data_IF_459517127013
#
_entry.id   IF_459517127013
#
_cell.length_a   1.000
_cell.length_b   1.000
_cell.length_c   1.000
_cell.angle_alpha   90.00
_cell.angle_beta   90.00
_cell.angle_gamma   90.00
#
_symmetry.space_group_name_H-M   'P 1'
#
loop_
_entity.id
_entity.type
_entity.pdbx_description
1 polymer ?
#
# COMPACT_ATOMS: atom_id res chain seq x y z
N UNK A 1 -2.66 0.10 -32.77
CA UNK A 1 -1.76 -0.44 -32.17
C UNK A 1 -1.69 -0.08 -30.39
N UNK A 2 -1.83 -0.92 -29.52
CA UNK A 2 -2.07 -0.55 -28.38
C UNK A 2 -0.17 -0.65 -27.75
N UNK A 3 0.00 0.67 -27.15
CA UNK A 3 0.69 1.31 -26.30
C UNK A 3 1.31 0.67 -24.89
N UNK A 4 2.34 -0.48 -24.85
CA UNK A 4 2.79 -1.07 -23.76
C UNK A 4 3.96 -0.10 -22.83
N UNK A 5 3.46 0.18 -21.46
CA UNK A 5 5.09 0.61 -20.52
C UNK A 5 5.32 -0.22 -19.99
N UNK A 6 6.76 -0.63 -19.77
CA UNK A 6 7.27 -0.79 -18.51
C UNK A 6 7.84 -0.04 -17.54
N UNK A 7 7.30 -0.13 -16.37
CA UNK A 7 7.94 0.73 -15.28
C UNK A 7 8.31 0.37 -14.21
N UNK A 8 8.55 0.68 -13.00
CA UNK A 8 9.32 0.86 -11.65
C UNK A 8 8.71 1.42 -10.69
N UNK A 9 7.60 1.10 -9.69
CA UNK A 9 7.17 1.75 -8.53
C UNK A 9 8.06 1.82 -7.25
N UNK A 10 8.14 2.59 -6.45
CA UNK A 10 9.14 2.53 -5.66
C UNK A 10 8.32 2.55 -4.07
N UNK A 11 8.14 1.29 -3.59
CA UNK A 11 7.41 0.98 -2.24
C UNK A 11 7.46 2.35 -1.35
N UNK A 12 7.14 3.20 -0.88
CA UNK A 12 6.96 3.96 0.42
C UNK A 12 7.23 3.02 1.63
N UNK A 13 6.91 2.25 1.68
CA UNK A 13 6.30 1.33 2.72
C UNK A 13 7.70 0.53 3.08
N UNK A 14 7.98 0.23 2.11
CA UNK A 14 9.35 -0.59 2.51
C UNK A 14 10.83 -0.55 2.01
N UNK A 15 10.65 0.41 1.16
CA UNK A 15 11.63 1.23 0.28
C UNK A 15 12.05 -0.03 -0.85
N UNK A 16 11.24 -0.97 -1.14
CA UNK A 16 11.59 -1.52 -2.20
C UNK A 16 11.07 -1.63 -3.80
N UNK A 17 11.85 -2.16 -4.74
CA UNK A 17 11.14 -1.55 -5.83
C UNK A 17 10.75 -2.91 -6.68
N UNK A 18 9.15 -2.38 -7.10
CA UNK A 18 8.53 -3.32 -8.03
C UNK A 18 8.78 -2.90 -9.63
N UNK A 19 8.86 -3.96 -10.08
CA UNK A 19 9.00 -3.87 -11.72
C UNK A 19 7.65 -4.65 -12.40
N UNK A 20 7.29 -3.82 -13.35
CA UNK A 20 5.85 -4.48 -14.32
C UNK A 20 5.50 -3.12 -15.61
N UNK A 21 4.91 -4.23 -16.05
CA UNK A 21 3.79 -3.41 -17.35
C UNK A 21 2.71 -3.48 -17.83
N UNK A 22 2.08 -2.71 -18.36
CA UNK A 22 0.81 -2.35 -18.66
C UNK A 22 0.52 -1.51 -19.97
N UNK A 23 -0.71 -1.72 -20.36
CA UNK A 23 -1.32 -0.73 -21.07
C UNK A 23 -1.71 0.91 -20.58
N UNK A 24 -2.09 0.52 -19.52
CA UNK A 24 -2.44 1.88 -18.69
C UNK A 24 -1.98 2.03 -17.31
N UNK A 25 -1.22 3.08 -16.98
CA UNK A 25 -0.18 3.82 -16.05
C UNK A 25 -1.23 3.88 -14.55
N UNK A 26 -2.17 4.57 -15.23
CA UNK A 26 -2.90 5.06 -14.35
C UNK A 26 -3.49 4.61 -13.23
N UNK A 27 -4.54 3.38 -14.01
CA UNK A 27 -4.98 2.56 -13.61
C UNK A 27 -4.42 1.70 -12.75
N UNK A 28 -3.00 1.48 -13.32
CA UNK A 28 -1.79 0.53 -12.09
C UNK A 28 -1.54 1.12 -11.07
N UNK A 29 -1.65 2.30 -11.56
CA UNK A 29 -0.50 2.62 -9.79
C UNK A 29 -2.33 3.22 -9.21
N UNK A 30 -3.19 3.11 -9.51
CA UNK A 30 -4.25 3.62 -8.50
C UNK A 30 -4.46 1.91 -7.92
N UNK A 31 -4.62 1.00 -8.56
CA UNK A 31 -4.56 -0.66 -8.08
C UNK A 31 -3.12 -0.85 -7.09
N UNK A 32 -2.04 -0.15 -7.20
CA UNK A 32 -1.81 -0.99 -6.56
C UNK A 32 -1.11 0.18 -5.09
N UNK A 33 -1.60 1.48 -5.19
CA UNK A 33 -2.24 2.04 -3.44
C UNK A 33 -3.24 1.51 -2.89
N UNK A 34 -4.41 1.10 -3.74
CA UNK A 34 -5.51 0.56 -3.11
C UNK A 34 -5.53 -0.79 -2.60
N UNK A 35 -4.54 -1.63 -3.39
CA UNK A 35 -3.86 -3.03 -2.42
C UNK A 35 -3.67 -2.81 -1.41
N UNK A 36 -2.56 -1.63 -0.94
CA UNK A 36 -1.79 -1.57 0.24
C UNK A 36 -2.96 -1.11 1.11
N UNK A 37 -3.56 -0.17 0.83
CA UNK A 37 -4.65 0.43 1.79
C UNK A 37 -5.56 -0.61 2.28
N UNK A 38 -5.54 -1.77 1.46
CA UNK A 38 -6.81 -2.35 2.11
C UNK A 38 -6.42 -3.72 2.57
N UNK A 39 -5.17 -4.18 2.49
CA UNK A 39 -3.99 -4.74 3.42
C UNK A 39 -4.00 -4.31 4.90
N UNK A 40 -3.40 -2.86 4.93
CA UNK A 40 -3.59 -1.67 5.99
C UNK A 40 -5.05 -1.86 6.87
N UNK A 41 -6.04 -2.05 6.44
CA UNK A 41 -7.42 -1.77 6.63
C UNK A 41 -7.59 -2.98 7.57
N UNK A 42 -7.20 -4.25 6.69
CA UNK A 42 -7.74 -5.26 7.26
C UNK A 42 -6.70 -5.99 8.16
N UNK A 43 -5.64 -5.42 8.31
CA UNK A 43 -4.22 -5.70 9.34
C UNK A 43 -5.07 -4.84 10.62
N UNK A 44 -5.00 -3.61 10.52
CA UNK A 44 -5.92 -2.81 11.64
C UNK A 44 -7.27 -3.09 12.52
N UNK A 45 -7.93 -3.74 11.40
CA UNK A 45 -9.20 -4.79 12.25
C UNK A 45 -8.81 -6.03 12.55
N UNK A 46 -7.73 -6.31 12.99
CA UNK A 46 -7.52 -7.80 13.48
C UNK A 46 -7.36 -7.49 14.86
N UNK A 47 -7.23 -8.56 15.56
CA UNK A 47 -6.97 -8.33 17.03
C UNK A 47 -5.59 -7.78 17.42
N UNK A 48 -4.96 -8.14 16.64
CA UNK A 48 -3.30 -8.06 17.19
C UNK A 48 -3.34 -6.07 16.60
N UNK A 49 -4.00 -5.49 15.17
CA UNK A 49 -3.64 -4.46 14.90
C UNK A 49 -4.49 -3.65 16.16
N UNK A 50 -5.69 -3.90 16.56
CA UNK A 50 -6.25 -3.00 17.13
C UNK A 50 -5.84 -2.82 18.27
N UNK A 51 -4.59 -3.95 19.23
CA UNK A 51 -3.90 -4.01 20.05
C UNK A 51 -2.93 -2.83 19.87
N UNK A 52 -1.78 -2.56 18.36
CA UNK A 52 -0.96 -1.84 18.27
C UNK A 52 -2.01 -0.57 18.55
N UNK A 53 -3.13 -0.04 17.68
CA UNK A 53 -3.28 1.10 17.89
C UNK A 53 -3.74 1.43 19.33
N UNK A 54 -4.37 0.51 20.13
CA UNK A 54 -4.44 1.16 21.60
C UNK A 54 -3.41 1.44 22.23
N UNK A 55 -2.28 0.94 22.38
CA UNK A 55 -0.35 1.21 22.38
C UNK A 55 -0.28 2.38 22.16
N UNK A 56 -0.43 2.51 20.72
CA UNK A 56 0.20 4.14 19.97
C UNK A 56 -0.87 5.35 20.35
N UNK A 57 -2.22 5.06 20.39
CA UNK A 57 -3.24 5.93 20.75
C UNK A 57 -2.21 6.41 22.77
N UNK A 58 -2.55 5.70 23.07
CA UNK A 58 -1.26 5.63 24.80
C UNK A 58 0.04 6.44 24.79
N UNK A 59 0.26 6.64 24.02
CA UNK A 59 1.87 7.37 23.83
C UNK A 59 1.71 8.60 23.29
N UNK A 60 0.38 8.76 22.41
CA UNK A 60 0.32 9.84 21.95
C UNK A 60 -0.60 11.16 22.59
N UNK A 61 -1.44 10.14 23.08
CA UNK A 61 -2.36 11.05 24.18
C UNK A 61 -1.83 10.83 25.45
N UNK A 62 -1.00 10.66 26.50
CA UNK A 62 -0.15 10.82 27.54
C UNK A 62 0.97 12.33 26.89
#
# INVERSE_FOLDING_TARGET
MNKYYVYTLLSLKDRRFYVGFTANLKNRLQQHAHQDAKAREVFLKSGFGRNQMKQALKQTLL
#
